data_IF_935274896383
#
_entry.id   IF_935274896383
#
_cell.length_a   1.000
_cell.length_b   1.000
_cell.length_c   1.000
_cell.angle_alpha   90.00
_cell.angle_beta   90.00
_cell.angle_gamma   90.00
#
_symmetry.space_group_name_H-M   'P 1'
#
loop_
_entity.id
_entity.type
_entity.pdbx_description
1 polymer ?
#
# COMPACT_ATOMS: atom_id res chain seq x y z
N UNK A 1 -21.26 14.68 -7.13
CA UNK A 1 -19.78 15.37 -6.97
C UNK A 1 -18.76 14.62 -8.27
N UNK A 2 -17.90 15.07 -8.99
CA UNK A 2 -17.19 14.34 -9.78
C UNK A 2 -16.15 14.32 -8.58
N UNK A 3 -15.20 12.83 -9.20
CA UNK A 3 -13.98 13.07 -8.00
C UNK A 3 -13.12 13.65 -8.75
N UNK A 4 -11.90 14.68 -8.10
CA UNK A 4 -11.29 16.08 -8.18
C UNK A 4 -10.31 15.10 -9.18
N UNK A 5 -9.65 15.79 -10.24
CA UNK A 5 -8.13 15.21 -10.77
C UNK A 5 -7.21 15.21 -9.99
N UNK A 6 -6.69 16.12 -9.23
CA UNK A 6 -5.56 15.88 -7.65
C UNK A 6 -5.82 16.05 -6.70
N UNK A 7 -5.51 15.50 -5.54
CA UNK A 7 -5.98 16.01 -3.99
C UNK A 7 -5.42 17.31 -3.61
N UNK A 8 -4.82 18.18 -4.42
CA UNK A 8 -4.41 19.42 -4.16
C UNK A 8 -4.08 19.85 -5.88
N UNK A 9 -5.34 20.92 -6.14
CA UNK A 9 -5.71 21.72 -7.13
C UNK A 9 -5.27 23.88 -7.14
N UNK A 10 -4.38 24.05 -7.72
CA UNK A 10 -4.04 25.32 -7.78
C UNK A 10 -3.63 25.73 -5.79
N UNK A 11 -2.88 24.69 -5.36
CA UNK A 11 -2.65 24.93 -3.93
C UNK A 11 -3.70 24.74 -3.05
N UNK A 12 -4.88 24.42 -3.45
CA UNK A 12 -5.87 24.23 -2.88
C UNK A 12 -6.00 22.62 -2.35
N UNK A 13 -6.07 21.95 -1.19
CA UNK A 13 -6.38 20.53 -0.77
C UNK A 13 -8.05 20.27 -0.77
N UNK A 14 -7.93 19.19 -1.49
CA UNK A 14 -9.80 18.75 -1.56
C UNK A 14 -9.48 18.19 -0.15
N UNK A 15 -10.79 18.13 0.81
CA UNK A 15 -11.14 17.87 2.06
C UNK A 15 -12.55 17.23 2.00
N UNK A 16 -12.48 16.11 2.93
CA UNK A 16 -13.45 15.48 3.12
C UNK A 16 -13.29 13.65 2.49
N UNK A 17 -15.06 12.98 2.76
CA UNK A 17 -14.81 11.91 1.94
C UNK A 17 -14.98 12.23 0.36
N UNK A 18 -13.91 11.76 -0.85
CA UNK A 18 -13.99 12.15 -1.92
C UNK A 18 -14.90 11.03 -2.80
N UNK A 19 -15.08 11.15 -4.25
CA UNK A 19 -15.82 10.06 -4.49
C UNK A 19 -15.07 9.27 -4.87
N UNK A 20 -13.85 9.04 -5.20
CA UNK A 20 -12.99 8.37 -5.58
C UNK A 20 -11.85 8.59 -5.31
N UNK A 21 -10.46 8.38 -5.63
CA UNK A 21 -8.99 8.40 -5.38
C UNK A 21 -9.05 9.28 -6.94
N UNK A 22 -8.33 10.55 -6.55
CA UNK A 22 -7.99 11.93 -7.43
C UNK A 22 -7.05 10.61 -8.33
N UNK A 23 -6.52 10.97 -9.11
CA UNK A 23 -5.90 10.70 -10.11
C UNK A 23 -4.37 10.60 -10.04
N UNK A 24 -4.17 11.97 -9.30
CA UNK A 24 -2.72 12.92 -8.70
C UNK A 24 -3.11 12.65 -6.97
N UNK A 25 -2.30 11.40 -6.43
CA UNK A 25 -2.32 11.95 -4.86
C UNK A 25 -0.72 12.56 -4.14
N UNK A 26 -0.40 13.56 -4.43
CA UNK A 26 0.27 14.37 -3.97
C UNK A 26 0.01 15.43 -3.03
N UNK A 27 0.10 14.99 -1.88
CA UNK A 27 -0.35 15.97 -0.54
C UNK A 27 0.97 17.07 -0.12
N UNK A 28 2.22 17.18 -0.93
CA UNK A 28 3.05 18.54 -0.76
C UNK A 28 2.94 19.46 -2.22
N UNK A 29 1.69 19.45 -2.62
CA UNK A 29 1.59 20.66 -3.80
C UNK A 29 1.13 21.61 -3.14
N UNK A 30 0.70 21.36 -1.77
CA UNK A 30 0.11 22.69 -1.16
C UNK A 30 1.45 23.65 -0.98
N UNK A 31 2.97 23.12 -0.65
CA UNK A 31 3.89 23.51 -0.30
C UNK A 31 4.65 23.93 -1.67
N UNK A 32 5.10 25.14 -1.98
CA UNK A 32 6.38 25.48 -2.53
C UNK A 32 8.07 25.36 -2.24
N UNK A 33 8.80 25.21 -2.82
CA UNK A 33 10.28 25.34 -2.45
C UNK A 33 10.98 24.79 -1.50
N UNK A 34 11.33 25.41 -0.44
CA UNK A 34 12.12 25.08 0.74
C UNK A 34 10.87 24.18 1.72
N UNK A 35 9.36 25.15 1.72
CA UNK A 35 8.84 24.53 2.23
C UNK A 35 8.19 23.23 2.21
N UNK A 36 8.26 23.01 1.13
CA UNK A 36 7.98 21.59 -0.06
C UNK A 36 9.27 20.73 0.98
N UNK A 37 10.04 20.69 0.90
CA UNK A 37 11.39 19.86 1.03
C UNK A 37 11.64 19.51 2.83
N UNK A 38 10.89 20.30 3.40
CA UNK A 38 10.70 20.40 4.94
C UNK A 38 10.20 19.82 5.19
N UNK A 39 8.54 19.79 4.59
CA UNK A 39 7.21 19.15 5.07
C UNK A 39 7.82 17.45 4.58
N UNK A 40 8.47 17.17 3.27
CA UNK A 40 8.81 16.16 2.93
C UNK A 40 9.15 15.01 4.56
N UNK A 41 9.89 15.02 5.02
CA UNK A 41 10.61 14.75 6.13
C UNK A 41 9.49 14.37 6.99
N UNK A 42 8.56 15.05 7.05
CA UNK A 42 7.00 14.95 7.95
C UNK A 42 5.87 13.92 7.01
N UNK A 43 5.99 13.86 6.02
CA UNK A 43 5.79 13.04 5.28
C UNK A 43 5.58 11.27 5.16
N UNK A 44 4.70 10.38 5.68
CA UNK A 44 4.77 9.12 5.95
C UNK A 44 3.94 8.56 4.68
N UNK A 45 4.29 7.59 3.98
CA UNK A 45 3.13 7.28 2.35
C UNK A 45 3.72 5.81 3.03
N UNK A 46 2.38 4.74 2.70
CA UNK A 46 2.70 3.61 2.32
C UNK A 46 1.45 3.21 1.34
N UNK A 47 1.59 1.96 0.83
CA UNK A 47 0.81 1.68 0.21
C UNK A 47 1.22 -0.26 0.35
N UNK A 48 -0.39 -0.89 0.19
CA UNK A 48 0.23 -1.99 0.85
C UNK A 48 -1.45 -2.58 0.61
N UNK A 49 -1.32 -4.53 1.18
CA UNK A 49 -2.43 -5.46 0.82
C UNK A 49 -2.84 -5.75 2.06
N UNK A 50 -4.24 -5.94 2.74
CA UNK A 50 -4.74 -6.93 3.64
C UNK A 50 -5.21 -7.98 2.22
N UNK A 51 -4.54 -9.51 2.74
CA UNK A 51 -5.11 -10.34 2.26
C UNK A 51 -6.18 -11.32 2.77
N UNK A 52 -7.32 -11.35 2.59
CA UNK A 52 -8.28 -12.26 3.30
C UNK A 52 -8.82 -13.24 2.98
N UNK A 53 -8.05 -14.79 3.38
CA UNK A 53 -8.36 -16.16 3.18
C UNK A 53 -8.78 -16.79 4.44
N UNK A 54 -9.67 -17.90 4.39
CA UNK A 54 -10.32 -18.75 5.53
C UNK A 54 -9.35 -19.14 6.42
N UNK A 55 -8.12 -19.67 6.01
CA UNK A 55 -7.30 -20.16 6.85
C UNK A 55 -5.55 -19.48 7.04
N UNK A 56 -5.96 -18.24 6.30
CA UNK A 56 -4.36 -17.70 6.12
C UNK A 56 -4.97 -15.98 6.12
N UNK A 57 -4.14 -15.14 7.32
CA UNK A 57 -4.12 -13.84 7.08
C UNK A 57 -2.78 -13.38 6.66
N UNK A 58 -2.65 -12.13 5.84
CA UNK A 58 -1.46 -12.00 5.41
C UNK A 58 -1.49 -10.46 5.26
N UNK A 59 -0.86 -9.54 5.25
CA UNK A 59 -0.72 -7.94 5.07
C UNK A 59 0.55 -7.77 4.65
N UNK A 60 1.17 -7.07 3.96
CA UNK A 60 1.96 -6.21 2.91
C UNK A 60 1.79 -5.24 2.92
N UNK A 61 3.01 -4.44 3.17
CA UNK A 61 3.09 -3.09 2.74
C UNK A 61 4.86 -2.59 2.49
N UNK A 62 4.53 -1.47 1.64
CA UNK A 62 5.69 -0.93 1.01
C UNK A 62 5.76 0.78 1.77
N UNK A 63 6.38 1.56 2.37
CA UNK A 63 6.33 2.19 3.15
C UNK A 63 7.28 3.53 2.72
N UNK A 64 7.65 4.53 3.28
CA UNK A 64 8.70 5.69 2.70
C UNK A 64 8.31 6.76 3.90
N UNK A 65 9.03 6.64 4.72
CA UNK A 65 9.48 8.30 5.54
C UNK A 65 10.11 8.97 5.16
N UNK A 66 10.64 9.02 4.28
CA UNK A 66 11.64 9.63 3.18
C UNK A 66 12.92 9.59 3.77
N UNK A 67 13.39 9.51 5.08
CA UNK A 67 14.45 9.11 5.98
C UNK A 67 14.57 7.58 6.04
N UNK A 68 13.68 6.89 6.09
CA UNK A 68 13.93 5.47 6.09
C UNK A 68 12.91 5.27 5.63
N UNK A 69 13.14 3.92 4.41
CA UNK A 69 12.12 3.27 3.77
C UNK A 69 11.94 1.81 4.11
N UNK A 70 10.77 1.28 3.41
CA UNK A 70 10.80 -0.64 3.98
C UNK A 70 9.79 -1.22 3.62
N UNK A 71 10.12 -2.61 3.39
CA UNK A 71 8.47 -3.07 3.11
C UNK A 71 8.45 -4.05 4.03
N UNK A 72 7.43 -4.40 4.37
CA UNK A 72 7.09 -5.60 5.20
C UNK A 72 5.94 -6.88 4.79
N UNK A 73 6.44 -7.89 5.56
CA UNK A 73 5.09 -9.07 5.17
C UNK A 73 4.79 -9.83 6.16
N UNK A 74 3.30 -9.92 6.76
CA UNK A 74 2.72 -10.50 7.89
C UNK A 74 2.04 -11.78 7.09
N UNK A 75 2.48 -13.32 7.27
CA UNK A 75 1.57 -14.36 6.95
C UNK A 75 1.08 -15.33 8.20
N UNK A 76 0.10 -15.36 8.74
CA UNK A 76 -0.43 -15.77 9.85
C UNK A 76 -1.47 -17.09 9.18
N UNK A 77 -0.82 -18.48 9.45
CA UNK A 77 -1.12 -20.03 9.48
C UNK A 77 -2.77 -19.83 10.63
N UNK A 78 -3.53 -19.74 10.25
CA UNK A 78 -4.52 -20.02 11.63
C UNK A 78 -4.87 -21.79 12.20
N UNK A 79 -4.58 -22.67 11.44
CA UNK A 79 -4.46 -24.07 11.61
C UNK A 79 -3.20 -24.47 12.52
N UNK A 80 -2.16 -23.99 12.42
CA UNK A 80 -1.09 -24.28 13.36
C UNK A 80 -0.49 -23.11 14.35
N UNK A 81 -1.49 -22.09 14.04
CA UNK A 81 -1.47 -20.23 14.48
C UNK A 81 -0.11 -20.11 14.76
N UNK A 82 0.72 -20.26 13.21
CA UNK A 82 2.02 -19.22 13.38
C UNK A 82 2.01 -18.28 12.47
N UNK A 83 3.08 -16.89 12.82
CA UNK A 83 3.29 -16.15 12.14
C UNK A 83 4.68 -16.33 11.61
N UNK A 84 4.21 -15.49 10.30
CA UNK A 84 5.29 -15.86 9.43
C UNK A 84 5.85 -14.11 9.02
N UNK A 85 7.02 -13.45 9.29
CA UNK A 85 7.08 -12.20 9.42
C UNK A 85 8.76 -12.25 8.56
N UNK A 86 8.63 -11.13 7.30
CA UNK A 86 9.99 -10.56 7.08
C UNK A 86 9.66 -9.33 6.88
N UNK A 87 10.48 -8.56 6.87
CA UNK A 87 10.38 -7.07 7.17
C UNK A 87 12.48 -6.43 6.25
N UNK A 88 12.44 -5.71 5.63
CA UNK A 88 13.49 -4.89 4.58
C UNK A 88 13.60 -3.94 4.93
N UNK A 89 14.32 -2.99 4.90
CA UNK A 89 14.71 -1.78 5.26
C UNK A 89 15.73 -1.34 4.69
N UNK A 90 15.34 0.22 3.90
CA UNK A 90 16.58 0.84 2.94
C UNK A 90 16.46 2.23 3.30
N UNK A 91 17.27 3.31 2.28
CA UNK A 91 17.04 4.76 2.88
C UNK A 91 15.64 5.04 2.24
N UNK A 92 15.78 6.06 2.93
CA UNK A 92 14.55 6.78 2.72
C UNK A 92 14.51 7.45 0.84
N UNK A 93 13.04 7.82 0.35
CA UNK A 93 13.23 7.72 -1.31
C UNK A 93 14.07 5.96 -2.42
N UNK A 94 14.12 5.16 -1.50
CA UNK A 94 14.61 3.85 -2.66
C UNK A 94 13.24 2.89 -3.09
N UNK A 95 12.00 2.86 -2.44
CA UNK A 95 10.72 2.52 -3.05
C UNK A 95 10.19 3.62 -3.85
N UNK A 96 9.65 2.93 -5.00
CA UNK A 96 8.84 3.59 -5.97
C UNK A 96 7.19 3.64 -5.38
N UNK A 97 6.97 4.55 -4.48
CA UNK A 97 5.32 5.17 -4.23
C UNK A 97 4.86 6.44 -5.53
N UNK A 98 4.53 6.43 -6.56
CA UNK A 98 3.34 7.32 -7.46
C UNK A 98 2.72 7.86 -6.72
N UNK A 99 2.55 9.69 -7.20
CA UNK A 99 1.45 9.93 -6.75
C UNK A 99 0.68 9.59 -8.01
N UNK A 100 0.42 8.87 -8.85
CA UNK A 100 -0.57 7.87 -9.73
C UNK A 100 -0.35 6.87 -9.63
N UNK A 101 -1.51 6.25 -8.93
CA UNK A 101 -1.97 4.62 -9.18
C UNK A 101 -1.18 3.89 -10.82
N UNK A 102 -2.99 4.64 -11.02
CA UNK A 102 -3.25 3.88 -12.63
C UNK A 102 -2.37 4.20 -13.97
N UNK A 103 -2.29 2.50 -14.16
CA UNK A 103 -0.70 2.82 -15.04
C UNK A 103 0.78 2.58 -14.22
N UNK A 104 0.56 2.58 -13.00
CA UNK A 104 1.95 2.72 -12.66
C UNK A 104 2.36 1.11 -11.86
N UNK A 105 3.87 1.02 -11.15
CA UNK A 105 3.82 0.02 -10.09
C UNK A 105 4.57 1.06 -9.03
N UNK A 106 4.15 0.31 -7.62
CA UNK A 106 4.54 0.22 -6.70
C UNK A 106 5.86 -0.80 -6.43
N UNK A 107 7.34 -0.61 -5.87
CA UNK A 107 8.28 -1.67 -5.74
C UNK A 107 9.26 -1.68 -4.48
N UNK A 108 9.27 -2.82 -4.16
CA UNK A 108 10.05 -2.22 -2.99
C UNK A 108 11.56 -3.82 -3.31
N UNK A 109 12.48 -3.35 -3.91
CA UNK A 109 13.57 -4.32 -4.00
C UNK A 109 15.03 -4.29 -3.46
N UNK A 110 15.54 -5.57 -2.78
CA UNK A 110 16.70 -5.72 -2.21
C UNK A 110 17.35 -7.34 -2.39
N UNK A 111 18.29 -7.36 -2.03
CA UNK A 111 18.71 -8.94 -1.76
C UNK A 111 18.28 -9.75 -1.13
N UNK A 112 17.28 -10.87 -1.85
CA UNK A 112 16.57 -11.88 -0.98
C UNK A 112 15.03 -11.21 -0.58
N UNK A 113 14.44 -9.97 -1.22
CA UNK A 113 13.08 -9.64 -0.97
C UNK A 113 13.02 -8.77 -1.71
N UNK A 114 12.05 -8.79 -2.74
CA UNK A 114 11.34 -7.94 -3.69
C UNK A 114 9.89 -8.60 -3.57
N UNK A 115 9.29 -7.43 -3.91
CA UNK A 115 7.74 -7.03 -3.30
C UNK A 115 7.20 -6.13 -4.46
N UNK A 116 6.14 -6.38 -5.64
CA UNK A 116 5.70 -5.56 -6.33
C UNK A 116 4.35 -5.09 -6.41
N UNK A 117 3.49 -4.17 -6.35
CA UNK A 117 2.43 -4.02 -6.85
C UNK A 117 2.42 -3.16 -8.17
N UNK A 118 1.48 -3.73 -9.61
CA UNK A 118 1.36 -3.35 -10.43
C UNK A 118 -0.41 -3.27 -10.55
N UNK A 119 -0.43 -1.90 -11.58
CA UNK A 119 -2.03 -1.22 -11.78
C UNK A 119 -2.47 -0.69 -12.79
N UNK A 120 -3.22 -1.45 -13.50
CA UNK A 120 -3.53 -1.25 -15.01
C UNK A 120 -5.48 -1.11 -14.66
N UNK A 121 -5.22 0.21 -15.23
CA UNK A 121 -7.12 0.19 -15.29
C UNK A 121 -7.34 0.04 -17.14
N UNK A 122 -6.77 0.21 -17.94
CA UNK A 122 -6.58 -0.84 -19.14
C UNK A 122 -7.01 -1.95 -19.08
N UNK A 123 -6.40 -2.97 -18.74
CA UNK A 123 -7.52 -4.27 -18.63
C UNK A 123 -8.12 -4.58 -16.78
N UNK A 124 -8.43 -3.31 -16.38
CA UNK A 124 -8.80 -3.47 -14.92
C UNK A 124 -8.62 -4.79 -14.23
N UNK A 125 -7.27 -4.87 -14.05
CA UNK A 125 -6.61 -5.95 -13.61
C UNK A 125 -5.32 -5.20 -12.83
N UNK A 126 -5.00 -5.27 -11.44
CA UNK A 126 -3.90 -5.39 -10.64
C UNK A 126 -3.04 -6.66 -10.01
N UNK A 127 -1.90 -6.76 -10.16
CA UNK A 127 -1.18 -7.65 -9.73
C UNK A 127 -0.09 -7.27 -8.28
N UNK A 128 -0.06 -8.41 -7.71
CA UNK A 128 0.73 -8.46 -6.37
C UNK A 128 1.59 -9.51 -6.83
N UNK A 129 3.37 -9.25 -6.75
CA UNK A 129 3.89 -10.44 -6.80
C UNK A 129 5.09 -10.40 -5.85
N UNK A 130 5.44 -11.43 -4.87
CA UNK A 130 6.42 -11.68 -3.68
C UNK A 130 7.26 -12.70 -4.10
N UNK A 131 8.71 -12.16 -4.00
CA UNK A 131 9.92 -13.47 -3.94
C UNK A 131 10.45 -12.89 -2.30
N UNK A 132 10.29 -13.72 -1.43
CA UNK A 132 10.85 -13.19 -0.54
C UNK A 132 11.72 -14.15 0.54
N UNK A 133 13.15 -14.52 0.17
CA UNK A 133 14.21 -15.46 0.73
C UNK A 133 13.77 -15.83 1.97
N UNK A 134 14.33 -17.33 2.36
CA UNK A 134 14.30 -18.01 3.74
C UNK A 134 15.40 -17.11 4.57
N UNK A 135 15.20 -16.61 5.85
CA UNK A 135 15.69 -16.59 6.76
C UNK A 135 16.47 -17.15 7.57
N UNK A 136 16.85 -17.60 8.81
CA UNK A 136 17.09 -17.86 9.75
C UNK A 136 15.71 -18.04 11.11
N UNK A 137 14.96 -17.30 10.71
CA UNK A 137 14.08 -17.09 11.77
C UNK A 137 12.49 -17.81 10.83
N UNK A 138 12.30 -17.72 10.08
CA UNK A 138 11.26 -17.53 8.75
C UNK A 138 11.48 -18.32 7.45
N UNK A 139 10.24 -18.70 7.08
CA UNK A 139 10.52 -19.30 5.41
C UNK A 139 10.40 -18.64 4.71
N UNK A 140 10.61 -18.86 3.42
CA UNK A 140 10.50 -18.31 1.72
C UNK A 140 8.95 -17.53 1.87
N UNK A 141 8.76 -16.74 1.06
CA UNK A 141 7.21 -16.07 0.86
C UNK A 141 7.52 -15.69 -0.61
N UNK A 142 6.86 -16.60 -1.59
CA UNK A 142 6.66 -16.25 -2.74
C UNK A 142 5.35 -16.22 -3.39
N UNK A 143 4.97 -15.57 -4.14
CA UNK A 143 3.22 -15.42 -4.60
C UNK A 143 3.25 -14.37 -5.96
N UNK A 144 2.28 -15.01 -6.73
CA UNK A 144 1.43 -13.99 -7.18
C UNK A 144 -0.31 -13.87 -6.96
N UNK A 145 -0.93 -12.80 -7.38
CA UNK A 145 -1.86 -12.38 -6.99
C UNK A 145 -2.66 -11.71 -7.67
N UNK A 146 -3.82 -11.81 -8.53
CA UNK A 146 -4.01 -11.10 -9.53
C UNK A 146 -5.41 -10.36 -8.76
N UNK A 147 -5.75 -9.24 -9.38
CA UNK A 147 -7.12 -8.78 -8.66
C UNK A 147 -7.93 -8.16 -9.19
N UNK A 148 -9.01 -8.37 -9.40
CA UNK A 148 -10.25 -7.80 -10.56
C UNK A 148 -10.53 -6.54 -10.00
N UNK A 149 -10.60 -5.44 -10.46
CA UNK A 149 -10.68 -4.11 -10.74
C UNK A 149 -11.78 -4.10 -10.90
N UNK A 150 -12.30 -4.86 -11.91
CA UNK A 150 -14.28 -4.77 -12.24
C UNK A 150 -15.30 -4.67 -11.02
N UNK A 151 -14.72 -6.19 -10.15
CA UNK A 151 -15.94 -6.28 -9.33
C UNK A 151 -14.98 -5.84 -8.06
N UNK A 152 -14.46 -4.75 -7.71
CA UNK A 152 -13.93 -3.62 -6.65
C UNK A 152 -14.80 -3.24 -6.17
N UNK A 153 -14.97 -3.41 -4.68
CA UNK A 153 -15.91 -2.76 -3.58
C UNK A 153 -15.98 -1.00 -4.13
N UNK A 154 -16.79 -0.24 -3.92
CA UNK A 154 -16.88 0.87 -3.63
C UNK A 154 -16.26 1.62 -2.98
N UNK A 155 -14.78 2.56 -3.24
CA UNK A 155 -13.63 2.81 -2.95
C UNK A 155 -14.04 4.11 -1.58
N UNK A 156 -13.45 3.37 -0.39
CA UNK A 156 -13.58 4.84 0.37
C UNK A 156 -12.01 5.56 0.45
N UNK A 157 -12.33 6.80 -0.14
CA UNK A 157 -11.02 8.03 -0.15
C UNK A 157 -11.65 8.89 0.67
N UNK A 158 -10.57 9.05 1.75
CA UNK A 158 -10.84 10.44 2.36
C UNK A 158 -9.61 11.14 2.45
N UNK A 159 -9.92 13.02 2.40
CA UNK A 159 -8.60 13.36 2.60
C UNK A 159 -9.21 14.17 3.98
N UNK A 160 -8.26 14.01 5.24
CA UNK A 160 -8.67 14.77 6.52
C UNK A 160 -7.69 15.52 7.18
N UNK A 161 -8.39 16.96 8.13
CA UNK A 161 -7.28 17.31 8.53
C UNK A 161 -6.90 16.76 9.99
N UNK A 162 -5.68 16.56 10.22
CA UNK A 162 -5.27 16.13 12.16
C UNK A 162 -4.43 17.34 12.56
N UNK A 163 -4.77 17.38 13.94
CA UNK A 163 -3.73 18.60 14.68
C UNK A 163 -2.66 18.31 14.48
N UNK A 164 -1.99 19.49 13.90
CA UNK A 164 -0.79 19.78 12.93
C UNK A 164 -0.64 18.93 12.03
N UNK A 165 -1.35 18.77 11.26
CA UNK A 165 -1.17 17.58 10.11
C UNK A 165 -2.48 16.87 9.29
N UNK A 166 -1.97 16.40 8.18
CA UNK A 166 -3.26 15.83 7.26
C UNK A 166 -2.91 14.55 6.76
N UNK A 167 -3.73 13.85 6.38
CA UNK A 167 -4.15 12.41 5.87
C UNK A 167 -4.65 12.17 4.54
N UNK A 168 -4.37 11.63 3.35
CA UNK A 168 -5.17 11.01 2.89
C UNK A 168 -4.86 9.86 2.90
N UNK A 169 -6.17 8.73 2.54
CA UNK A 169 -6.28 7.25 2.46
C UNK A 169 -7.36 7.31 1.27
N UNK A 170 -6.78 6.07 0.82
CA UNK A 170 -8.12 5.16 -0.30
C UNK A 170 -7.43 3.51 0.23
N UNK A 171 -9.01 3.17 -0.03
CA UNK A 171 -9.44 1.53 0.36
C UNK A 171 -10.23 1.33 -0.84
N UNK A 172 -10.08 0.36 -1.36
CA UNK A 172 -10.95 -0.78 -1.75
C UNK A 172 -10.38 -2.16 -1.66
N UNK A 173 -11.61 -3.11 -1.41
CA UNK A 173 -11.22 -4.31 -1.39
C UNK A 173 -11.42 -5.08 -3.18
N UNK A 174 -11.13 -5.98 -3.39
CA UNK A 174 -10.92 -6.55 -4.93
C UNK A 174 -11.28 -7.91 -4.81
N UNK A 175 -11.63 -8.64 -5.38
CA UNK A 175 -11.32 -10.08 -5.59
C UNK A 175 -9.74 -10.87 -5.84
N UNK A 176 -9.35 -11.58 -4.82
CA UNK A 176 -8.30 -12.40 -5.24
C UNK A 176 -7.90 -13.10 -6.29
N UNK A 177 -7.32 -13.80 -6.91
CA UNK A 177 -6.55 -15.07 -7.53
C UNK A 177 -5.61 -15.36 -7.45
N UNK A 178 -4.79 -16.60 -7.15
CA UNK A 178 -3.68 -16.73 -7.54
C UNK A 178 -2.89 -17.61 -5.99
N UNK A 179 -1.54 -17.52 -6.74
CA UNK A 179 -1.01 -18.28 -5.27
C UNK A 179 -0.23 -18.00 -4.01
N UNK A 180 -0.31 -17.88 -2.90
CA UNK A 180 0.86 -17.29 -2.35
C UNK A 180 1.51 -19.15 -1.23
N UNK A 181 2.57 -19.08 -1.68
CA UNK A 181 3.56 -20.26 -1.11
C UNK A 181 4.12 -19.16 0.33
N UNK A 182 4.15 -20.32 1.71
CA UNK A 182 4.55 -19.71 2.64
C UNK A 182 5.78 -21.20 3.09
N UNK A 183 7.20 -20.95 2.85
CA UNK A 183 7.56 -22.31 3.03
C UNK A 183 7.11 -23.62 1.91
N UNK A 184 6.41 -24.40 2.35
CA UNK A 184 5.89 -25.70 1.71
C UNK A 184 4.30 -25.22 1.79
N UNK A 185 3.95 -24.69 2.58
CA UNK A 185 2.67 -24.35 2.40
C UNK A 185 1.83 -23.62 1.05
N UNK A 186 1.05 -24.21 0.26
CA UNK A 186 0.73 -23.34 -0.36
C UNK A 186 -0.93 -22.87 -0.33
N UNK A 187 -0.95 -21.88 -0.74
CA UNK A 187 -2.66 -20.54 0.01
C UNK A 187 -3.00 -20.02 -1.09
N UNK A 188 -3.64 -20.84 -1.94
CA UNK A 188 -4.36 -20.93 -3.42
C UNK A 188 -5.93 -19.75 -2.98
N UNK A 189 -5.85 -18.62 -3.55
CA UNK A 189 -6.58 -17.65 -3.54
C UNK A 189 -7.37 -17.72 -4.77
N UNK A 190 -8.90 -17.88 -4.53
CA UNK A 190 -10.20 -18.18 -5.13
C UNK A 190 -11.03 -16.35 -5.22
N UNK A 191 -11.25 -16.21 -6.28
CA UNK A 191 -11.87 -14.57 -6.76
C UNK A 191 -13.33 -14.76 -5.86
N UNK A 192 -14.02 -15.74 -5.88
CA UNK A 192 -15.47 -15.92 -5.47
C UNK A 192 -15.18 -15.81 -3.90
N UNK A 193 -13.90 -16.11 -2.89
CA UNK A 193 -14.09 -16.45 -1.90
C UNK A 193 -13.28 -15.29 -0.78
N UNK A 194 -12.18 -14.78 -1.95
CA UNK A 194 -10.70 -14.23 -1.08
C UNK A 194 -10.81 -12.80 -1.50
N UNK A 195 -10.02 -12.16 -0.96
CA UNK A 195 -10.42 -10.57 -0.92
C UNK A 195 -8.59 -10.15 -0.91
N UNK A 196 -8.29 -9.29 -1.37
CA UNK A 196 -7.25 -8.54 -0.86
C UNK A 196 -7.82 -6.77 -1.18
N UNK A 197 -7.48 -6.25 -0.02
CA UNK A 197 -7.98 -4.97 0.66
C UNK A 197 -6.60 -3.93 0.47
N UNK A 198 -6.68 -3.09 -0.62
CA UNK A 198 -6.00 -2.32 -0.89
C UNK A 198 -6.07 -1.04 0.40
N UNK A 199 -4.85 -0.36 0.93
CA UNK A 199 -4.58 0.38 1.63
C UNK A 199 -3.45 1.34 1.46
N UNK A 200 -3.79 2.50 0.54
CA UNK A 200 -2.90 3.92 0.03
C UNK A 200 -2.78 4.86 1.19
N UNK A 201 -1.84 5.11 2.41
CA UNK A 201 -2.09 6.55 2.35
C UNK A 201 -0.80 7.37 2.28
N UNK A 202 -1.08 8.40 3.03
CA UNK A 202 -0.23 9.74 2.65
C UNK A 202 -0.40 10.80 4.64
N UNK A 203 0.07 10.47 5.08
CA UNK A 203 -0.03 11.17 6.42
C UNK A 203 1.24 12.09 6.90
N UNK A 204 1.02 13.98 6.83
CA UNK A 204 1.76 14.44 6.84
C UNK A 204 1.51 14.69 8.33
N UNK A 205 2.41 14.62 8.80
CA UNK A 205 1.88 14.29 10.76
C UNK A 205 3.08 15.48 11.04
N UNK A 206 2.68 15.77 12.53
CA UNK A 206 3.57 16.60 13.68
C UNK A 206 4.81 15.95 13.48
N UNK A 207 6.14 16.66 14.25
CA UNK A 207 7.65 16.19 14.71
C UNK A 207 7.37 14.80 15.69
N UNK A 208 6.37 15.35 16.60
CA UNK A 208 5.66 14.51 17.55
C UNK A 208 4.65 14.07 17.48
N UNK A 209 4.40 12.92 17.09
CA UNK A 209 3.16 12.31 17.38
C UNK A 209 2.78 11.69 18.83
N UNK A 210 1.60 11.72 19.28
CA UNK A 210 1.59 11.01 21.09
C UNK A 210 0.13 10.52 20.30
N UNK A 211 0.46 8.96 20.66
CA UNK A 211 -0.80 7.82 20.83
C UNK A 211 -1.17 7.96 21.66
N UNK A 212 -2.70 8.19 22.23
CA UNK A 212 -2.97 8.29 22.90
C UNK A 212 -3.98 6.81 23.15
#
# INVERSE_FOLDING_TARGET
>A
MSTPERLVEDGLRHWGRLPDRPAVVDPLEVYGGLARRLKRMRLKEWVGFTLSHPDWYASLIIQDAHYLAGAEIYAYDRAVRVLHQHAAHAAGGSPVLPAELPESACRFERVGYRVVYSFSRASARHRIEIDIAATAKAPAIRGELELDAVESTAPLSVSSRLPGGSIYTHKAAFPAAGVLRVGDAEVVFEPDRDLAVLDEHRSLLPYRTTWV
#
